data_IF_695889897732
#
_entry.id   IF_695889897732
#
_cell.length_a   1.000
_cell.length_b   1.000
_cell.length_c   1.000
_cell.angle_alpha   90.00
_cell.angle_beta   90.00
_cell.angle_gamma   90.00
#
_symmetry.space_group_name_H-M   'P 1'
#
loop_
_entity.id
_entity.type
_entity.pdbx_description
1 polymer ?
#
# COMPACT_ATOMS: atom_id res chain seq x y z
N UNK A 1 9.87 33.45 12.54
CA UNK A 1 10.08 32.20 12.85
C UNK A 1 8.38 31.43 12.38
N UNK A 2 8.03 30.45 11.95
CA UNK A 2 7.20 29.58 11.78
C UNK A 2 7.01 28.59 12.89
N UNK A 3 5.94 28.88 13.75
CA UNK A 3 5.95 27.76 15.10
C UNK A 3 4.86 26.85 14.44
N UNK A 4 5.04 25.65 14.89
CA UNK A 4 3.86 23.96 14.41
C UNK A 4 3.43 24.24 15.55
N UNK A 5 2.15 23.39 15.60
CA UNK A 5 1.05 23.11 17.12
C UNK A 5 2.03 22.29 17.42
N UNK A 6 1.99 21.84 18.98
CA UNK A 6 2.21 20.89 19.55
C UNK A 6 1.39 19.77 19.17
N UNK A 7 2.44 19.00 18.92
CA UNK A 7 2.07 17.50 18.51
C UNK A 7 1.79 17.57 16.77
N UNK A 8 1.96 18.41 16.15
CA UNK A 8 2.63 18.25 14.70
C UNK A 8 3.56 17.01 14.14
N UNK A 9 3.06 16.69 13.04
CA UNK A 9 3.73 14.99 12.73
C UNK A 9 4.36 15.45 11.81
N UNK A 10 5.74 15.20 12.33
CA UNK A 10 6.82 15.99 10.64
C UNK A 10 7.72 14.28 10.68
N UNK A 11 7.03 13.69 9.45
CA UNK A 11 7.42 12.34 8.88
C UNK A 11 7.54 12.44 7.80
N UNK A 12 8.46 10.68 6.90
CA UNK A 12 8.60 10.68 5.74
C UNK A 12 7.95 9.44 5.35
N UNK A 13 7.73 9.51 3.62
CA UNK A 13 6.84 8.16 3.28
C UNK A 13 7.49 7.38 2.40
N UNK A 14 6.91 5.76 2.01
CA UNK A 14 7.29 5.51 1.18
C UNK A 14 6.39 4.36 0.78
N UNK A 15 6.38 3.02 0.00
CA UNK A 15 5.84 2.13 -0.45
C UNK A 15 6.19 0.69 -0.43
N UNK A 16 5.83 -0.16 0.17
CA UNK A 16 6.50 -1.44 0.02
C UNK A 16 7.11 -1.49 -1.16
N UNK A 17 6.80 -1.72 -2.44
CA UNK A 17 7.22 -2.44 -3.68
C UNK A 17 8.26 -1.46 -4.08
N UNK A 18 8.16 -0.06 -3.66
CA UNK A 18 9.48 0.76 -4.05
C UNK A 18 10.82 0.04 -3.37
N UNK A 19 10.38 -0.43 -1.93
CA UNK A 19 11.64 -0.03 -0.90
C UNK A 19 11.89 -1.44 -0.44
N UNK A 20 10.85 -2.29 -0.71
CA UNK A 20 11.35 -3.29 0.20
C UNK A 20 11.93 -4.64 -0.43
N UNK A 21 11.90 -4.72 -2.05
CA UNK A 21 12.50 -6.16 -2.27
C UNK A 21 12.03 -7.05 -2.41
N UNK A 22 12.05 -7.77 -3.28
CA UNK A 22 11.89 -9.46 -3.54
C UNK A 22 10.21 -9.59 -3.08
N UNK A 23 9.57 -8.88 -4.18
CA UNK A 23 7.92 -9.02 -4.04
C UNK A 23 7.64 -10.07 -5.02
N UNK A 24 8.37 -11.02 -5.62
CA UNK A 24 7.46 -11.82 -5.89
C UNK A 24 6.02 -12.15 -6.72
N UNK A 25 5.27 -12.17 -5.87
CA UNK A 25 4.19 -12.46 -5.70
C UNK A 25 2.97 -11.10 -6.38
N UNK A 26 3.90 -9.92 -6.48
CA UNK A 26 2.96 -9.35 -7.04
C UNK A 26 2.93 -8.61 -8.59
N UNK A 27 1.64 -8.01 -9.04
CA UNK A 27 1.03 -7.85 -10.39
C UNK A 27 2.84 -7.22 -11.04
N UNK A 28 3.28 -6.47 -10.43
CA UNK A 28 4.22 -4.92 -10.54
C UNK A 28 5.92 -6.36 -10.81
N UNK A 29 5.85 -6.81 -10.12
CA UNK A 29 7.59 -7.90 -9.75
C UNK A 29 6.97 -8.76 -11.58
N UNK A 30 5.65 -9.19 -11.75
CA UNK A 30 5.58 -9.85 -13.57
C UNK A 30 5.55 -8.46 -14.40
N UNK A 31 4.98 -7.67 -14.31
CA UNK A 31 5.10 -7.09 -15.36
C UNK A 31 6.34 -6.19 -15.66
N UNK A 32 7.42 -6.04 -14.84
CA UNK A 32 8.67 -5.21 -15.09
C UNK A 32 9.40 -6.29 -15.66
N UNK A 33 9.34 -7.73 -14.97
CA UNK A 33 10.04 -8.63 -16.65
C UNK A 33 9.26 -8.90 -17.94
N UNK A 34 8.03 -8.46 -18.42
CA UNK A 34 7.67 -8.68 -19.26
C UNK A 34 8.47 -7.90 -20.47
N UNK A 35 8.23 -8.05 -21.69
CA UNK A 35 9.12 -7.79 -22.71
C UNK A 35 7.83 -6.11 -23.13
N UNK A 36 8.56 -4.91 -23.20
CA UNK A 36 7.70 -4.18 -23.76
C UNK A 36 7.21 -3.55 -22.54
N UNK A 37 6.85 -3.27 -22.02
CA UNK A 37 6.72 -2.70 -20.72
C UNK A 37 7.59 -1.19 -20.57
N UNK A 38 7.40 -0.28 -19.90
CA UNK A 38 8.24 0.63 -19.92
C UNK A 38 9.17 1.25 -18.77
N UNK A 39 8.95 -0.20 -17.79
CA UNK A 39 10.19 -0.17 -17.00
C UNK A 39 11.14 -0.41 -17.42
N UNK A 40 12.65 0.08 -17.03
CA UNK A 40 13.85 0.47 -17.57
C UNK A 40 14.67 -1.07 -16.91
N UNK A 41 14.15 -0.74 -15.31
CA UNK A 41 15.04 -1.57 -14.43
C UNK A 41 13.98 -2.23 -13.74
N UNK A 42 13.67 -3.61 -12.80
CA UNK A 42 13.23 -3.91 -12.54
C UNK A 42 13.36 -4.04 -10.69
N UNK A 43 12.61 -3.76 -9.61
CA UNK A 43 12.60 -3.33 -8.91
C UNK A 43 13.52 -4.25 -7.98
N UNK A 44 14.29 -5.36 -8.00
CA UNK A 44 14.83 -6.59 -7.71
C UNK A 44 14.91 -6.58 -6.12
N UNK A 45 16.17 -6.24 -5.51
CA UNK A 45 15.80 -5.92 -3.92
C UNK A 45 15.91 -4.61 -3.49
N UNK A 46 15.33 -3.58 -4.22
CA UNK A 46 15.30 -2.22 -4.16
C UNK A 46 15.97 -1.92 -3.56
N UNK A 47 16.08 -1.17 -2.11
CA UNK A 47 16.46 -0.53 -1.01
C UNK A 47 16.77 -1.65 0.40
N UNK A 48 16.37 -2.64 -0.26
CA UNK A 48 16.44 -3.57 0.91
C UNK A 48 16.00 -3.78 2.18
N UNK A 49 14.68 -2.70 2.33
CA UNK A 49 13.98 -2.22 3.47
C UNK A 49 13.38 -3.04 4.34
N UNK A 50 13.30 -4.24 3.24
CA UNK A 50 12.39 -5.59 3.58
C UNK A 50 13.78 -6.24 5.38
N UNK A 51 14.96 -6.58 5.09
CA UNK A 51 15.96 -6.57 6.14
C UNK A 51 16.52 -5.47 7.03
N UNK A 52 16.05 -4.54 6.19
CA UNK A 52 16.76 -3.10 7.11
C UNK A 52 16.14 -2.07 7.83
N UNK A 53 14.49 -2.57 7.38
CA UNK A 53 13.90 -1.06 8.22
C UNK A 53 13.76 -1.07 9.71
N UNK A 54 14.87 -1.56 10.41
CA UNK A 54 15.33 -1.36 12.01
C UNK A 54 16.23 -0.40 11.78
N UNK A 55 16.99 -0.14 11.00
CA UNK A 55 18.50 0.75 10.72
C UNK A 55 17.95 2.25 10.05
N UNK A 56 16.84 1.82 9.05
CA UNK A 56 16.13 3.36 8.92
C UNK A 56 14.94 3.96 10.27
N UNK A 57 14.46 3.02 10.34
CA UNK A 57 14.01 3.14 11.48
C UNK A 57 14.61 4.28 13.14
N UNK A 58 15.80 3.82 13.01
CA UNK A 58 16.53 4.42 13.94
C UNK A 58 17.27 5.98 13.43
N UNK A 59 17.33 6.11 11.85
CA UNK A 59 17.87 6.64 11.46
C UNK A 59 16.73 8.27 11.02
N UNK A 60 15.40 7.73 10.42
CA UNK A 60 14.35 8.33 11.19
C UNK A 60 14.07 8.66 12.36
N UNK A 61 14.06 8.44 14.00
CA UNK A 61 13.93 8.87 14.93
C UNK A 61 15.15 9.94 15.34
N UNK A 62 16.70 9.78 14.61
CA UNK A 62 17.90 10.42 14.68
C UNK A 62 17.99 11.69 14.14
N UNK A 63 17.02 11.98 12.71
CA UNK A 63 16.60 12.92 12.37
C UNK A 63 15.75 14.03 13.19
N UNK A 64 15.24 13.72 14.54
CA UNK A 64 14.05 14.04 14.91
C UNK A 64 12.70 13.98 14.43
N UNK A 65 12.31 12.95 13.23
CA UNK A 65 10.69 12.73 12.89
C UNK A 65 10.17 12.07 14.05
N UNK A 66 8.90 12.29 13.67
CA UNK A 66 7.88 11.53 14.83
C UNK A 66 6.58 10.43 14.16
N UNK A 67 6.60 10.49 12.87
CA UNK A 67 5.79 9.46 12.03
C UNK A 67 6.65 9.31 11.20
N UNK A 68 6.27 7.99 10.85
CA UNK A 68 6.47 7.33 9.38
C UNK A 68 5.01 6.61 8.21
N UNK A 69 5.09 7.28 7.20
CA UNK A 69 4.15 6.04 6.47
C UNK A 69 4.73 5.08 5.15
N UNK A 70 3.76 4.06 5.58
CA UNK A 70 4.74 3.19 4.63
C UNK A 70 3.76 2.77 4.38
N UNK A 71 3.45 1.65 3.04
CA UNK A 71 2.52 0.50 2.66
C UNK A 71 2.90 -0.85 3.06
N UNK A 72 1.83 -1.70 3.40
CA UNK A 72 1.92 -2.84 3.83
C UNK A 72 1.78 -3.80 2.26
N UNK A 73 1.98 -4.52 2.15
CA UNK A 73 2.34 -5.39 0.61
C UNK A 73 0.75 -6.72 0.78
N UNK A 74 -0.13 -6.69 -0.26
CA UNK A 74 -1.35 -7.81 0.03
C UNK A 74 -0.74 -8.94 -0.61
N UNK A 75 0.39 -8.78 -2.21
CA UNK A 75 0.58 -10.16 -2.39
C UNK A 75 1.71 -10.72 -1.42
N UNK A 76 1.99 -10.00 -0.50
CA UNK A 76 2.79 -10.93 0.62
C UNK A 76 2.09 -11.27 1.99
N UNK A 77 1.08 -10.40 2.06
CA UNK A 77 0.27 -11.28 3.52
C UNK A 77 -0.81 -11.80 3.02
N UNK A 78 -1.43 -11.75 1.61
CA UNK A 78 -2.24 -13.20 0.66
C UNK A 78 -2.25 -13.28 -0.19
N UNK A 79 -0.49 -14.08 -0.45
CA UNK A 79 0.04 -15.05 -1.32
C UNK A 79 -0.46 -15.50 -2.28
N UNK A 80 -1.68 -15.83 -2.43
CA UNK A 80 -2.88 -16.85 -3.21
C UNK A 80 -4.56 -16.64 -2.27
N UNK A 81 -5.59 -16.39 -3.55
CA UNK A 81 -6.55 -16.10 -2.72
C UNK A 81 -7.09 -16.88 -1.58
N UNK A 82 -7.25 -16.24 -0.40
CA UNK A 82 -8.05 -16.41 1.14
C UNK A 82 -6.51 -17.09 1.55
N UNK A 83 -4.98 -17.57 1.03
CA UNK A 83 -4.01 -17.70 2.29
C UNK A 83 -3.45 -16.65 2.37
N UNK A 84 -3.24 -16.55 3.74
CA UNK A 84 -3.22 -15.37 4.48
C UNK A 84 -1.67 -15.81 5.27
N UNK A 85 -0.57 -15.39 4.74
CA UNK A 85 0.98 -15.63 5.33
C UNK A 85 0.75 -14.60 6.90
N UNK A 86 1.29 -15.72 7.85
CA UNK A 86 1.35 -15.37 9.42
C UNK A 86 2.68 -14.45 9.23
N UNK A 87 3.81 -15.66 8.08
CA UNK A 87 5.48 -14.74 8.19
C UNK A 87 5.11 -13.39 8.38
N UNK A 88 4.70 -12.97 6.91
CA UNK A 88 4.00 -11.42 6.47
C UNK A 88 3.86 -10.45 7.70
N UNK A 89 2.43 -11.50 8.00
CA UNK A 89 2.07 -10.54 8.87
C UNK A 89 2.89 -10.23 10.11
N UNK A 90 3.57 -11.00 10.78
CA UNK A 90 4.44 -11.07 11.90
C UNK A 90 5.81 -9.95 11.33
N UNK A 91 5.97 -9.97 10.18
CA UNK A 91 6.75 -8.92 9.52
C UNK A 91 6.44 -7.69 9.86
N UNK A 92 5.28 -7.26 9.26
CA UNK A 92 4.16 -6.09 9.19
C UNK A 92 4.76 -5.65 11.07
N UNK A 93 4.09 -6.43 11.51
CA UNK A 93 3.97 -6.52 13.33
C UNK A 93 5.34 -6.10 13.88
N UNK A 94 6.98 -6.61 13.72
CA UNK A 94 7.90 -5.91 14.07
C UNK A 94 8.29 -4.99 13.46
N UNK A 95 8.29 -4.53 12.35
CA UNK A 95 8.18 -3.32 10.94
C UNK A 95 7.74 -2.15 12.35
N UNK A 96 6.27 -2.02 12.77
CA UNK A 96 5.04 -1.26 13.67
C UNK A 96 5.74 -1.47 14.88
N UNK A 97 6.52 -2.41 15.33
CA UNK A 97 6.65 -2.32 16.83
C UNK A 97 8.41 -1.61 17.03
N UNK A 98 9.23 -1.63 16.22
CA UNK A 98 9.85 -0.74 15.80
C UNK A 98 10.29 0.23 16.07
N UNK A 99 9.15 1.21 14.93
CA UNK A 99 8.40 2.41 14.98
C UNK A 99 7.88 3.26 16.26
N UNK A 100 6.83 2.45 17.46
CA UNK A 100 6.56 2.64 18.60
C UNK A 100 7.88 2.79 19.70
N UNK A 101 8.57 1.60 19.44
CA UNK A 101 9.82 1.83 20.10
C UNK A 101 11.09 3.08 20.08
N UNK A 102 10.62 3.29 18.71
CA UNK A 102 11.40 4.77 18.79
C UNK A 102 10.79 5.58 18.86
N UNK A 103 9.51 5.94 19.11
CA UNK A 103 8.45 7.39 19.39
C UNK A 103 7.81 7.38 17.87
N UNK A 104 8.17 7.09 16.66
CA UNK A 104 7.29 6.77 15.59
C UNK A 104 6.13 6.52 15.60
N UNK A 105 5.10 7.64 15.30
CA UNK A 105 3.51 6.89 14.41
C UNK A 105 3.74 6.06 13.21
N UNK A 106 3.48 5.32 13.57
CA UNK A 106 3.50 4.53 11.90
C UNK A 106 1.76 5.20 11.16
N UNK A 107 2.01 5.32 10.40
CA UNK A 107 0.77 5.50 9.15
C UNK A 107 1.13 4.35 7.80
N UNK A 108 -0.34 3.44 8.09
CA UNK A 108 -0.10 2.68 7.47
C UNK A 108 -1.19 2.47 5.79
N UNK A 109 -0.53 2.43 4.82
CA UNK A 109 -1.28 2.15 3.16
C UNK A 109 -1.57 1.13 3.24
N UNK A 110 -2.78 0.55 3.16
CA UNK A 110 -3.22 -1.01 2.93
C UNK A 110 -3.34 -1.35 1.60
N UNK A 111 -3.14 -0.26 0.36
CA UNK A 111 -3.40 -0.45 -1.29
C UNK A 111 -2.04 0.86 -1.51
N UNK A 112 -1.05 0.05 -2.32
CA UNK A 112 0.08 1.00 -2.98
C UNK A 112 0.56 0.57 -4.23
N UNK A 113 -0.27 1.03 -5.38
CA UNK A 113 -0.27 0.42 -6.73
C UNK A 113 0.21 -1.05 -6.83
N UNK A 114 0.06 -1.83 -6.28
CA UNK A 114 0.60 -3.47 -6.10
C UNK A 114 -1.02 -4.15 -6.13
N UNK A 115 -0.88 -5.04 -6.73
CA UNK A 115 -1.81 -6.30 -6.76
C UNK A 115 -1.50 -7.63 -6.31
N UNK A 116 -1.79 -8.83 -5.56
CA UNK A 116 -1.62 -9.78 -5.67
C UNK A 116 -1.29 -10.46 -7.22
N UNK A 117 -0.94 -11.61 -7.52
CA UNK A 117 -0.88 -12.25 -9.10
C UNK A 117 -2.01 -12.39 -9.38
N UNK A 118 -2.84 -13.42 -8.30
CA UNK A 118 -3.38 -14.22 -8.26
C UNK A 118 -4.68 -13.57 -8.63
N UNK A 119 -5.27 -11.99 -8.05
CA UNK A 119 -6.31 -10.96 -8.08
C UNK A 119 -6.59 -10.55 -9.89
N UNK A 120 -4.74 -9.82 -10.01
CA UNK A 120 -4.63 -9.57 -11.32
C UNK A 120 -5.22 -10.61 -12.68
N UNK A 121 -4.75 -12.06 -12.27
CA UNK A 121 -4.95 -12.82 -13.21
C UNK A 121 -6.69 -12.59 -13.40
N UNK A 122 -7.54 -12.32 -12.39
CA UNK A 122 -9.18 -12.62 -12.44
C UNK A 122 -9.19 -11.28 -12.94
N UNK A 123 -8.70 -10.06 -13.19
CA UNK A 123 -9.10 -8.78 -13.57
C UNK A 123 -8.37 -7.51 -12.90
N UNK A 124 -7.88 -7.88 -11.63
CA UNK A 124 -7.42 -7.20 -10.65
C UNK A 124 -8.61 -6.08 -10.29
N UNK A 125 -8.51 -4.38 -10.69
CA UNK A 125 -9.47 -3.37 -10.15
C UNK A 125 -10.83 -4.05 -10.88
N UNK A 126 -10.58 -4.55 -12.23
CA UNK A 126 -12.08 -4.85 -12.98
C UNK A 126 -12.82 -6.31 -12.54
N UNK A 127 -12.30 -6.80 -11.64
CA UNK A 127 -12.65 -7.53 -11.22
C UNK A 127 -13.95 -7.16 -9.99
N UNK A 128 -15.32 -8.07 -10.33
CA UNK A 128 -16.68 -7.91 -9.97
C UNK A 128 -16.14 -7.45 -8.19
N UNK A 129 -15.26 -9.01 -7.92
CA UNK A 129 -15.25 -9.18 -6.48
C UNK A 129 -14.01 -8.54 -5.95
N UNK A 130 -12.80 -7.15 -6.41
CA UNK A 130 -12.14 -6.85 -6.20
C UNK A 130 -12.70 -6.09 -4.64
N UNK A 131 -13.31 -5.11 -4.90
CA UNK A 131 -14.01 -4.50 -3.32
C UNK A 131 -13.97 -5.31 -2.10
N UNK A 132 -14.85 -6.32 -2.17
CA UNK A 132 -14.69 -7.25 -1.54
C UNK A 132 -13.81 -8.52 -0.53
N UNK A 133 -13.08 -8.22 -2.13
CA UNK A 133 -11.87 -8.87 -1.21
C UNK A 133 -10.61 -8.34 -0.80
N UNK A 134 -10.71 -6.85 -0.94
CA UNK A 134 -9.76 -5.72 -0.60
C UNK A 134 -10.42 -5.54 0.65
N UNK A 135 -11.82 -5.54 0.92
CA UNK A 135 -12.09 -5.60 3.00
C UNK A 135 -11.76 -6.77 3.43
N UNK A 136 -11.61 -7.87 2.87
CA UNK A 136 -11.32 -9.14 3.63
C UNK A 136 -9.68 -8.77 3.65
N UNK A 137 -8.86 -8.80 2.90
CA UNK A 137 -7.07 -8.77 3.35
C UNK A 137 -7.09 -7.38 4.50
N UNK A 138 -7.88 -5.98 4.07
CA UNK A 138 -7.69 -4.78 4.89
C UNK A 138 -8.55 -5.72 7.24
N UNK A 139 -9.32 -6.28 6.81
CA UNK A 139 -9.95 -6.65 8.18
C UNK A 139 -8.95 -7.94 8.82
N UNK A 140 -8.31 -8.88 7.79
CA UNK A 140 -7.50 -9.53 7.83
C UNK A 140 -6.04 -8.68 8.49
N UNK A 141 -5.18 -7.90 7.81
CA UNK A 141 -4.25 -7.12 8.37
C UNK A 141 -4.75 -6.19 9.70
N UNK A 142 -5.74 -5.55 9.54
CA UNK A 142 -6.39 -4.36 10.87
C UNK A 142 -6.05 -5.36 11.99
N UNK A 143 -7.12 -6.88 12.00
CA UNK A 143 -6.57 -7.77 13.34
C UNK A 143 -5.45 -7.87 13.57
N UNK A 144 -4.69 -8.47 12.82
CA UNK A 144 -3.43 -8.44 13.22
C UNK A 144 -2.26 -7.53 13.37
N UNK A 145 -2.89 -6.23 13.03
CA UNK A 145 -1.73 -5.50 13.09
C UNK A 145 -2.45 -4.12 14.27
N UNK A 146 -3.21 -3.84 14.07
CA UNK A 146 -3.90 -2.37 14.31
C UNK A 146 -3.90 -1.80 15.20
N UNK A 147 -3.53 -2.74 16.58
CA UNK A 147 -3.13 -2.10 18.02
C UNK A 147 -2.46 -1.35 18.10
N UNK A 148 -0.87 -1.40 16.65
CA UNK A 148 0.20 -0.78 16.50
C UNK A 148 0.29 0.35 14.95
N UNK A 149 -1.28 0.47 14.70
CA UNK A 149 -1.52 1.71 13.54
C UNK A 149 -1.64 2.76 14.30
N UNK A 150 -1.00 3.89 14.10
CA UNK A 150 -1.30 5.07 14.89
C UNK A 150 -2.19 5.69 13.71
N UNK A 151 -2.49 5.95 11.83
CA UNK A 151 -3.25 5.98 11.68
C UNK A 151 -3.70 4.82 10.14
N UNK A 152 -4.39 5.00 9.79
CA UNK A 152 -5.15 3.94 8.14
C UNK A 152 -4.87 4.62 7.05
N UNK A 153 -4.45 4.39 6.18
CA UNK A 153 -4.78 4.91 4.66
C UNK A 153 -5.49 3.83 3.92
N UNK A 154 -6.33 3.85 3.65
CA UNK A 154 -6.69 2.43 2.58
C UNK A 154 -6.23 2.37 1.28
N UNK A 155 -6.29 3.94 0.65
CA UNK A 155 -5.90 3.48 -0.89
C UNK A 155 -4.95 4.84 -1.10
N UNK A 156 -3.75 4.83 -1.67
CA UNK A 156 -3.26 5.66 -1.71
C UNK A 156 -3.18 6.41 -3.45
N UNK A 157 -3.65 7.45 -3.58
CA UNK A 157 -4.02 7.52 -5.19
C UNK A 157 -5.02 6.97 -6.33
N UNK A 158 -5.95 6.80 -5.68
CA UNK A 158 -6.94 5.91 -6.28
C UNK A 158 -6.99 6.68 -7.68
N UNK A 159 -6.98 7.50 -7.65
CA UNK A 159 -6.98 9.13 -9.05
C UNK A 159 -6.41 8.28 -10.70
N UNK A 160 -4.99 7.91 -9.83
CA UNK A 160 -3.99 7.02 -10.88
C UNK A 160 -4.15 6.14 -10.80
N UNK A 161 -4.60 5.05 -10.91
CA UNK A 161 -4.94 3.44 -10.73
C UNK A 161 -5.38 3.48 -12.21
N UNK A 162 -6.61 4.42 -12.07
CA UNK A 162 -7.13 3.76 -13.18
C UNK A 162 -6.32 4.39 -14.32
N UNK A 163 -6.17 5.99 -14.42
CA UNK A 163 -5.36 6.47 -15.54
C UNK A 163 -4.11 5.74 -16.22
N UNK A 164 -3.36 5.48 -15.10
CA UNK A 164 -1.81 5.01 -15.44
C UNK A 164 -1.94 3.75 -15.75
N UNK A 165 -3.02 2.42 -15.37
CA UNK A 165 -2.71 1.19 -15.61
C UNK A 165 -3.83 0.94 -16.86
N UNK A 166 -4.89 1.94 -17.18
CA UNK A 166 -5.78 1.76 -18.52
C UNK A 166 -5.87 2.80 -19.70
N UNK A 167 -5.24 4.37 -19.50
CA UNK A 167 -5.60 4.84 -20.12
C UNK A 167 -3.77 5.25 -20.75
N UNK A 168 -2.62 5.53 -20.12
CA UNK A 168 -1.40 5.67 -20.35
C UNK A 168 -0.62 4.50 -20.14
N UNK A 169 -0.92 3.73 -19.76
CA UNK A 169 -0.49 2.05 -20.33
C UNK A 169 0.92 2.27 -19.42
N UNK A 170 1.56 3.00 -18.16
CA UNK A 170 2.50 2.76 -17.62
C UNK A 170 2.35 1.71 -16.18
N UNK A 171 1.53 1.49 -16.07
CA UNK A 171 1.58 0.72 -14.62
C UNK A 171 0.90 -0.31 -15.21
N UNK A 172 0.67 -1.70 -14.54
CA UNK A 172 0.19 -2.89 -14.75
C UNK A 172 -1.39 -2.82 -15.18
N UNK A 173 -2.71 -2.98 -16.16
CA UNK A 173 -1.83 -3.95 -16.77
C UNK A 173 -1.87 -3.43 -17.86
N UNK A 174 -1.33 -2.42 -18.07
CA UNK A 174 -0.34 -1.60 -19.52
C UNK A 174 -1.39 -1.56 -20.79
N UNK A 175 -3.03 -1.00 -20.46
CA UNK A 175 -3.50 -0.90 -21.37
C UNK A 175 -3.65 0.84 -21.35
N UNK A 176 -3.63 0.95 -22.91
CA UNK A 176 -3.77 2.19 -23.47
C UNK A 176 -5.50 2.49 -24.24
N UNK A 177 -5.55 3.78 -23.82
CA UNK A 177 -6.66 4.62 -24.66
C UNK A 177 -8.13 3.68 -23.76
N UNK A 178 -8.12 3.21 -22.76
CA UNK A 178 -9.42 2.23 -22.23
C UNK A 178 -10.16 3.44 -20.93
N UNK A 179 -10.61 4.28 -21.40
CA UNK A 179 -11.06 5.06 -21.02
C UNK A 179 -12.12 4.42 -19.92
N UNK A 180 -13.35 3.31 -20.31
CA UNK A 180 -14.03 2.85 -20.16
C UNK A 180 -14.28 2.03 -18.74
N UNK A 181 -12.47 1.49 -18.74
CA UNK A 181 -12.12 0.82 -17.52
C UNK A 181 -11.42 1.91 -16.57
N UNK A 182 -11.09 2.97 -16.90
CA UNK A 182 -10.40 3.76 -16.21
C UNK A 182 -11.63 4.31 -15.27
N UNK A 183 -13.15 4.55 -15.56
CA UNK A 183 -13.74 4.70 -14.86
C UNK A 183 -14.42 3.76 -13.98
N UNK A 184 -14.32 2.52 -14.63
CA UNK A 184 -14.85 1.69 -13.79
C UNK A 184 -14.00 0.86 -13.15
N UNK A 185 -12.47 1.31 -12.98
CA UNK A 185 -11.54 1.11 -11.72
C UNK A 185 -11.66 2.00 -10.90
N UNK A 186 -12.42 3.41 -11.27
CA UNK A 186 -12.28 4.19 -9.95
C UNK A 186 -13.64 4.15 -9.52
N UNK A 187 -14.77 3.42 -9.98
CA UNK A 187 -16.14 2.79 -9.16
C UNK A 187 -15.47 1.94 -8.00
N UNK A 188 -14.45 0.85 -8.54
CA UNK A 188 -14.52 -0.42 -7.73
C UNK A 188 -13.52 0.34 -6.50
N UNK A 189 -12.34 0.78 -7.15
CA UNK A 189 -11.99 1.64 -6.20
C UNK A 189 -12.25 2.64 -5.10
N UNK A 190 -13.09 3.12 -5.24
CA UNK A 190 -13.94 3.79 -4.42
C UNK A 190 -14.69 3.30 -3.56
N UNK A 191 -15.56 1.95 -3.83
CA UNK A 191 -16.06 1.06 -3.27
C UNK A 191 -14.90 0.30 -2.58
N UNK A 192 -14.28 -0.07 -3.17
CA UNK A 192 -13.19 -0.76 -2.37
C UNK A 192 -12.78 0.07 -1.04
N UNK A 193 -12.84 1.42 -1.29
CA UNK A 193 -11.87 2.27 0.12
C UNK A 193 -13.03 2.40 1.26
N UNK A 194 -14.99 2.28 0.77
CA UNK A 194 -15.45 2.50 1.67
C UNK A 194 -15.80 1.16 2.36
N UNK A 195 -15.40 -0.15 1.65
CA UNK A 195 -15.86 -1.29 2.41
C UNK A 195 -14.45 -1.76 3.36
N UNK A 196 -13.29 -1.29 2.70
CA UNK A 196 -12.24 -1.33 3.32
C UNK A 196 -12.28 -0.54 4.50
N UNK A 197 -12.77 0.68 4.68
CA UNK A 197 -12.90 1.57 5.83
C UNK A 197 -13.49 1.18 6.81
N UNK A 198 -14.99 0.47 6.58
CA UNK A 198 -15.57 -0.23 7.58
C UNK A 198 -14.66 -1.38 8.02
N UNK A 199 -14.18 -2.20 7.43
CA UNK A 199 -13.63 -3.68 8.10
C UNK A 199 -12.41 -3.12 8.67
N UNK A 200 -11.37 -1.79 8.74
CA UNK A 200 -10.45 -1.78 9.39
C UNK A 200 -10.94 -1.59 10.89
N UNK A 201 -12.33 -0.11 10.85
CA UNK A 201 -12.70 0.56 11.64
C UNK A 201 -13.51 -0.72 12.84
N UNK A 202 -14.03 -1.49 12.22
CA UNK A 202 -14.08 -2.97 13.02
C UNK A 202 -13.36 -3.84 13.93
N UNK A 203 -11.93 -3.59 13.21
CA UNK A 203 -11.13 -3.97 13.78
C UNK A 203 -10.25 -3.66 14.77
N UNK A 204 -10.06 -2.32 14.44
CA UNK A 204 -8.99 -1.45 15.26
C UNK A 204 -9.72 0.11 15.33
N UNK A 205 -9.85 0.44 16.64
CA UNK A 205 -9.90 2.13 16.59
C UNK A 205 -9.24 3.10 16.24
N UNK A 206 -8.56 3.29 15.49
CA UNK A 206 -8.02 3.73 14.68
C UNK A 206 -8.56 4.79 13.51
N UNK A 207 -7.94 5.86 13.75
CA UNK A 207 -7.98 7.02 12.45
C UNK A 207 -8.02 6.40 10.59
N UNK A 208 -9.38 6.18 9.78
CA UNK A 208 -8.89 5.46 8.91
C UNK A 208 -9.18 6.89 7.57
N UNK A 209 -8.57 6.32 6.71
CA UNK A 209 -9.19 7.97 5.09
C UNK A 209 -8.34 7.15 4.18
N UNK A 210 -8.38 8.32 3.33
CA UNK A 210 -7.80 7.74 1.60
C UNK A 210 -6.84 9.10 1.35
N UNK A 211 -5.97 8.64 0.26
CA UNK A 211 -4.78 9.82 0.48
C UNK A 211 -5.21 9.97 -0.74
N UNK A 212 -5.58 11.33 -1.66
CA UNK A 212 -5.67 11.88 -3.09
C UNK A 212 -4.44 12.77 -3.28
N UNK A 213 -3.92 12.32 -4.35
CA UNK A 213 -3.40 13.61 -4.65
C UNK A 213 -4.09 14.58 -5.57
N UNK A 214 -4.22 15.64 -5.45
CA UNK A 214 -4.85 16.79 -5.68
C UNK A 214 -3.78 17.76 -6.39
N UNK A 215 -3.82 18.66 -7.65
CA UNK A 215 -2.97 19.24 -8.70
C UNK A 215 -3.90 20.73 -7.94
N UNK A 216 -3.10 21.42 -7.30
CA UNK A 216 -3.60 22.95 -7.19
C UNK A 216 -3.83 23.48 -8.61
N UNK A 217 -4.32 24.02 -8.74
CA UNK A 217 -4.58 25.04 -9.79
C UNK A 217 -4.00 26.75 -9.51
#
# INVERSE_FOLDING_TARGET
MTSFPEGFLFGTAQSAHQVEGGNVNSDWWAWERTEGTPCVEPSGDACDFYHRYRDDIVLMAGLGLNAFRFSIEWARIEPEEGEFSRAALDHYRRLLISCREHGIAPIVTFHHFTLPRWLQVKGGFLFDRFPALFARYCERAATALGDLIAYACTINEPEGLGEGGYVLGVNPPGRKGDVAAMWRVAEQVLEGHRLAAAAIRSRAKIPVGVTLALTTR
#
